data_IF_570816609995
#
_entry.id   IF_570816609995
#
_cell.length_a   1.000
_cell.length_b   1.000
_cell.length_c   1.000
_cell.angle_alpha   90.00
_cell.angle_beta   90.00
_cell.angle_gamma   90.00
#
_symmetry.space_group_name_H-M   'P 1'
#
loop_
_entity.id
_entity.type
_entity.pdbx_description
1 polymer ?
#
# COMPACT_ATOMS: atom_id res chain seq x y z
N UNK A 1 14.10 -18.52 -19.11
CA UNK A 1 14.07 -17.49 -19.39
C UNK A 1 13.17 -17.28 -18.21
N UNK A 2 12.14 -18.06 -18.27
CA UNK A 2 11.35 -17.81 -16.80
C UNK A 2 12.14 -17.35 -15.84
N UNK A 3 13.04 -18.32 -15.42
CA UNK A 3 14.02 -17.94 -13.77
C UNK A 3 14.79 -17.00 -13.58
N UNK A 4 14.76 -16.33 -14.89
CA UNK A 4 15.66 -15.21 -15.33
C UNK A 4 14.85 -13.55 -15.29
N UNK A 5 13.57 -13.85 -16.36
CA UNK A 5 12.32 -12.90 -15.49
C UNK A 5 12.07 -12.99 -14.16
N UNK A 6 11.74 -13.87 -13.19
CA UNK A 6 11.19 -13.69 -11.90
C UNK A 6 12.67 -13.31 -11.32
N UNK A 7 13.61 -13.41 -11.50
CA UNK A 7 15.55 -13.13 -10.61
C UNK A 7 14.98 -11.29 -10.88
N UNK A 8 15.14 -11.21 -11.99
CA UNK A 8 14.78 -10.05 -12.56
C UNK A 8 13.99 -8.78 -11.77
N UNK A 9 12.55 -9.26 -11.80
CA UNK A 9 11.47 -8.88 -10.66
C UNK A 9 11.85 -8.65 -9.58
N UNK A 10 12.30 -10.40 -9.31
CA UNK A 10 12.45 -9.98 -7.12
C UNK A 10 13.42 -8.71 -6.98
N UNK A 11 14.83 -9.05 -7.84
CA UNK A 11 16.01 -8.17 -8.13
C UNK A 11 15.67 -6.69 -7.76
N UNK A 12 14.93 -6.10 -9.28
CA UNK A 12 14.06 -5.07 -8.78
C UNK A 12 13.12 -4.48 -7.89
N UNK A 13 12.63 -5.98 -7.23
CA UNK A 13 11.92 -5.39 -5.77
C UNK A 13 12.12 -5.31 -4.82
N UNK A 14 13.77 -6.16 -4.93
CA UNK A 14 14.88 -6.10 -3.58
C UNK A 14 14.99 -4.59 -3.03
N UNK A 15 15.42 -4.13 -4.08
CA UNK A 15 15.81 -2.75 -4.25
C UNK A 15 15.30 -1.74 -3.37
N UNK A 16 14.00 -1.52 -3.74
CA UNK A 16 12.85 -1.07 -3.09
C UNK A 16 11.73 -1.63 -1.81
N UNK A 17 11.88 -3.20 -1.67
CA UNK A 17 11.12 -4.07 -0.91
C UNK A 17 11.75 -5.58 -0.57
N UNK A 18 12.71 -5.32 -0.24
CA UNK A 18 13.07 -6.70 0.37
C UNK A 18 13.04 -7.92 1.11
N UNK A 19 11.76 -7.47 1.95
CA UNK A 19 10.62 -8.63 2.20
C UNK A 19 9.86 -9.20 1.28
N UNK A 20 9.07 -8.10 0.57
CA UNK A 20 8.52 -8.53 -0.93
C UNK A 20 9.05 -9.08 -1.91
N UNK A 21 10.16 -8.72 -2.14
CA UNK A 21 10.88 -9.67 -2.73
C UNK A 21 11.41 -11.02 -2.37
N UNK A 22 11.78 -11.27 -1.00
CA UNK A 22 12.11 -12.62 -0.58
C UNK A 22 10.78 -13.43 -0.94
N UNK A 23 9.46 -12.97 -0.01
CA UNK A 23 8.05 -13.68 -0.49
C UNK A 23 7.98 -13.32 -1.87
N UNK A 24 8.00 -12.81 -2.89
CA UNK A 24 7.91 -12.98 -4.20
C UNK A 24 8.71 -14.37 -4.64
N UNK A 25 10.33 -14.59 -3.97
CA UNK A 25 11.09 -15.49 -4.36
C UNK A 25 10.46 -16.65 -4.50
N UNK A 26 10.21 -16.85 -2.93
CA UNK A 26 9.44 -18.07 -2.02
C UNK A 26 8.45 -18.29 -2.91
N UNK A 27 7.37 -17.71 -3.12
CA UNK A 27 5.90 -18.06 -3.74
C UNK A 27 6.32 -18.41 -4.91
N UNK A 28 6.97 -17.72 -6.17
CA UNK A 28 7.39 -18.27 -7.21
C UNK A 28 7.98 -19.00 -7.52
N UNK A 29 8.76 -19.61 -6.30
CA UNK A 29 9.50 -20.79 -6.48
C UNK A 29 8.50 -22.32 -5.91
N UNK A 30 6.92 -21.79 -5.34
CA UNK A 30 6.20 -22.91 -5.08
C UNK A 30 4.89 -22.88 -6.35
N UNK A 31 4.90 -21.98 -7.14
CA UNK A 31 3.83 -21.70 -7.76
C UNK A 31 4.44 -21.64 -9.21
N UNK A 32 3.67 -22.38 -10.02
CA UNK A 32 3.67 -22.72 -11.57
C UNK A 32 2.95 -21.23 -12.16
N UNK A 33 3.41 -20.13 -12.32
CA UNK A 33 2.66 -18.88 -13.09
C UNK A 33 2.37 -19.02 -14.55
N UNK A 34 3.05 -20.00 -15.13
CA UNK A 34 2.71 -20.68 -16.28
C UNK A 34 1.39 -21.93 -16.90
N UNK A 35 1.43 -22.29 -15.57
CA UNK A 35 0.14 -23.07 -15.37
C UNK A 35 -1.04 -22.11 -15.16
N UNK A 36 -1.29 -21.41 -14.09
CA UNK A 36 -2.15 -20.29 -13.85
C UNK A 36 -2.26 -19.80 -15.06
N UNK A 37 -1.65 -18.80 -15.91
CA UNK A 37 -1.71 -18.71 -17.21
C UNK A 37 -2.46 -19.04 -18.10
N UNK A 38 -2.07 -20.36 -18.32
CA UNK A 38 -2.96 -21.47 -18.79
C UNK A 38 -3.95 -21.78 -18.48
N UNK A 39 -4.24 -21.36 -17.26
CA UNK A 39 -5.74 -21.41 -16.77
C UNK A 39 -6.64 -20.73 -17.32
N UNK A 40 -5.74 -19.30 -18.00
CA UNK A 40 -6.94 -17.99 -18.11
C UNK A 40 -7.37 -18.42 -19.72
N UNK A 41 -6.32 -19.43 -20.22
CA UNK A 41 -6.93 -19.21 -22.00
C UNK A 41 -7.21 -20.64 -21.85
N UNK A 42 -7.77 -20.97 -20.95
CA UNK A 42 -8.57 -22.45 -21.43
C UNK A 42 -9.82 -22.31 -21.80
N UNK A 43 -10.65 -22.88 -22.87
CA UNK A 43 -11.40 -23.02 -23.44
C UNK A 43 -11.64 -21.33 -24.67
N UNK A 44 -10.37 -20.77 -24.38
CA UNK A 44 -10.00 -19.79 -25.65
C UNK A 44 -9.15 -20.70 -26.76
N UNK A 45 -9.07 -19.70 -28.33
CA UNK A 45 -8.26 -20.00 -28.92
C UNK A 45 -7.07 -19.15 -28.92
N UNK A 46 -6.30 -18.49 -27.36
CA UNK A 46 -5.11 -18.11 -27.48
C UNK A 46 -4.28 -19.08 -26.82
N UNK A 47 -2.87 -18.84 -27.65
CA UNK A 47 -2.03 -19.35 -27.03
C UNK A 47 -1.00 -19.09 -26.41
N UNK A 48 -0.36 -19.82 -25.12
CA UNK A 48 0.54 -18.82 -24.21
C UNK A 48 2.32 -19.08 -24.84
N UNK A 49 2.38 -19.36 -25.80
CA UNK A 49 3.76 -19.07 -26.77
C UNK A 49 3.67 -18.72 -27.71
N UNK A 50 2.77 -17.76 -28.05
CA UNK A 50 2.07 -16.45 -28.68
C UNK A 50 2.08 -15.20 -28.11
N UNK A 51 3.43 -13.97 -28.58
CA UNK A 51 3.51 -13.00 -27.74
C UNK A 51 1.93 -12.20 -27.73
N UNK A 52 1.39 -12.65 -29.14
CA UNK A 52 0.17 -11.35 -29.43
C UNK A 52 -0.63 -12.16 -28.87
N UNK A 53 -0.75 -13.44 -28.38
CA UNK A 53 -2.09 -13.90 -28.09
C UNK A 53 -1.74 -13.72 -26.03
N UNK A 54 -0.49 -14.02 -25.99
CA UNK A 54 -0.19 -13.32 -24.54
C UNK A 54 -0.62 -11.77 -24.11
N UNK A 55 -0.61 -10.78 -24.73
CA UNK A 55 -0.79 -9.41 -24.87
C UNK A 55 -2.41 -8.90 -25.24
N UNK A 56 -2.82 -10.01 -25.82
CA UNK A 56 -4.01 -9.83 -26.25
C UNK A 56 -5.04 -10.57 -24.92
N UNK A 57 -4.19 -11.56 -23.97
CA UNK A 57 -5.15 -11.86 -22.93
C UNK A 57 -5.35 -11.23 -22.10
N UNK A 58 -3.78 -9.79 -21.93
CA UNK A 58 -3.57 -9.20 -20.40
C UNK A 58 -4.46 -8.18 -21.06
N UNK A 59 -5.15 -7.26 -22.19
CA UNK A 59 -5.73 -6.80 -22.19
C UNK A 59 -6.88 -6.70 -22.35
N UNK A 60 -7.56 -8.06 -22.51
CA UNK A 60 -8.72 -8.34 -22.28
C UNK A 60 -9.07 -8.49 -20.58
N UNK A 61 -7.80 -8.99 -19.80
CA UNK A 61 -7.93 -9.14 -18.26
C UNK A 61 -7.83 -7.66 -17.66
N UNK A 62 -7.35 -6.76 -18.24
CA UNK A 62 -7.36 -5.27 -17.51
C UNK A 62 -8.43 -4.53 -18.17
N UNK A 63 -9.10 -4.99 -18.84
CA UNK A 63 -11.15 -4.41 -19.28
C UNK A 63 -11.41 -4.88 -18.15
N UNK A 64 -11.39 -6.56 -17.50
CA UNK A 64 -11.83 -7.06 -16.83
C UNK A 64 -12.03 -6.68 -16.14
N UNK A 65 -10.90 -6.10 -15.06
CA UNK A 65 -10.35 -5.97 -14.21
C UNK A 65 -11.29 -4.63 -13.76
N UNK A 66 -11.06 -3.41 -15.21
CA UNK A 66 -11.65 -1.96 -14.96
C UNK A 66 -12.66 -1.92 -14.42
N UNK A 67 -14.03 -2.78 -15.26
CA UNK A 67 -15.27 -2.95 -15.12
C UNK A 67 -15.65 -3.91 -14.48
N UNK A 68 -14.73 -4.25 -13.66
CA UNK A 68 -15.45 -5.86 -12.48
C UNK A 68 -16.41 -6.89 -13.66
N UNK A 69 -15.83 -7.12 -14.43
CA UNK A 69 -16.77 -8.40 -15.42
C UNK A 69 -16.25 -9.58 -15.40
N UNK A 70 -17.23 -9.95 -14.66
CA UNK A 70 -16.83 -11.69 -14.41
C UNK A 70 -17.44 -12.30 -15.96
N UNK A 71 -17.83 -12.42 -16.90
CA UNK A 71 -18.38 -12.65 -17.61
C UNK A 71 -17.06 -13.40 -18.22
N UNK A 72 -16.99 -14.36 -19.29
CA UNK A 72 -16.22 -15.09 -20.17
C UNK A 72 -15.84 -14.27 -21.68
N UNK A 73 -14.68 -13.75 -22.00
CA UNK A 73 -14.91 -13.11 -23.09
C UNK A 73 -15.24 -14.31 -24.60
N UNK A 74 -15.75 -13.93 -25.39
CA UNK A 74 -15.92 -14.77 -26.60
C UNK A 74 -14.66 -15.00 -27.59
N UNK A 75 -15.10 -16.08 -28.17
CA UNK A 75 -13.30 -16.35 -29.44
C UNK A 75 -13.60 -15.05 -29.72
N UNK A 76 -14.81 -14.74 -30.45
CA UNK A 76 -14.83 -13.63 -31.52
C UNK A 76 -14.25 -12.68 -30.99
N UNK A 77 -14.68 -11.76 -30.03
CA UNK A 77 -14.37 -10.68 -28.97
C UNK A 77 -12.72 -11.27 -28.68
N UNK A 78 -12.04 -11.63 -28.72
CA UNK A 78 -10.52 -12.20 -27.86
C UNK A 78 -10.40 -12.02 -29.71
N UNK A 79 -10.40 -12.57 -30.41
CA UNK A 79 -9.61 -12.56 -32.26
C UNK A 79 -9.74 -11.07 -32.26
N UNK A 80 -11.01 -10.35 -32.27
CA UNK A 80 -10.89 -9.06 -32.51
C UNK A 80 -10.61 -7.94 -31.85
N UNK A 81 -10.17 -8.33 -30.55
CA UNK A 81 -9.53 -7.32 -29.76
C UNK A 81 -7.71 -7.51 -30.19
N UNK A 82 -7.08 -8.94 -30.54
CA UNK A 82 -6.24 -9.22 -31.29
C UNK A 82 -6.08 -8.56 -32.45
N UNK A 83 -6.31 -8.93 -33.61
CA UNK A 83 -6.53 -7.95 -34.75
C UNK A 83 -6.65 -6.28 -34.83
N UNK A 84 -7.32 -5.92 -33.52
CA UNK A 84 -7.50 -4.47 -33.52
C UNK A 84 -6.19 -3.64 -32.57
N UNK A 85 -5.93 -4.26 -31.87
CA UNK A 85 -4.66 -3.66 -31.11
C UNK A 85 -3.46 -3.96 -30.67
N UNK A 86 -3.12 -5.58 -30.57
CA UNK A 86 -2.29 -6.11 -31.04
C UNK A 86 -1.12 -6.51 -32.49
N UNK A 87 -2.52 -7.16 -32.79
CA UNK A 87 -1.58 -6.96 -34.70
C UNK A 87 -0.94 -5.17 -35.13
N UNK A 88 -1.35 -4.38 -35.07
CA UNK A 88 -0.50 -3.08 -35.24
C UNK A 88 1.03 -2.95 -34.47
N UNK A 89 0.52 -3.58 -32.96
CA UNK A 89 1.65 -3.64 -32.42
C UNK A 89 3.20 -4.30 -32.52
N UNK A 90 2.80 -5.29 -33.55
CA UNK A 90 3.57 -6.86 -33.91
C UNK A 90 4.70 -6.36 -34.53
N UNK A 91 4.66 -4.82 -35.48
CA UNK A 91 6.21 -4.27 -36.31
C UNK A 91 7.03 -3.46 -35.04
N UNK A 92 6.05 -3.55 -34.08
CA UNK A 92 7.26 -2.36 -33.08
C UNK A 92 8.18 -2.95 -31.76
N UNK A 93 9.15 -3.15 -31.31
CA UNK A 93 9.87 -3.25 -30.65
C UNK A 93 8.99 -3.74 -29.18
N UNK A 94 9.03 -4.36 -28.06
CA UNK A 94 9.96 -5.58 -28.25
C UNK A 94 9.48 -6.69 -29.35
N UNK A 95 7.83 -6.74 -29.42
CA UNK A 95 7.49 -7.60 -30.68
C UNK A 95 8.01 -7.51 -31.89
N UNK A 96 8.32 -6.82 -32.41
CA UNK A 96 9.08 -7.11 -33.50
C UNK A 96 10.78 -7.52 -33.55
N UNK A 97 11.06 -8.02 -32.57
CA UNK A 97 12.46 -8.64 -32.57
C UNK A 97 12.80 -9.61 -31.75
N UNK A 98 12.57 -10.66 -32.32
CA UNK A 98 12.48 -12.56 -32.01
C UNK A 98 13.37 -12.66 -30.82
N UNK A 99 14.68 -12.22 -30.34
CA UNK A 99 14.46 -12.25 -29.25
C UNK A 99 14.15 -11.48 -28.17
N UNK A 100 13.54 -10.17 -27.99
CA UNK A 100 12.97 -9.92 -27.20
C UNK A 100 11.46 -10.25 -26.66
N UNK A 101 11.25 -10.71 -27.78
CA UNK A 101 9.87 -11.39 -28.01
C UNK A 101 9.09 -11.81 -27.14
N UNK A 102 10.05 -13.16 -26.86
CA UNK A 102 9.97 -14.11 -25.76
C UNK A 102 10.20 -13.52 -24.46
N UNK A 103 10.97 -12.92 -24.19
CA UNK A 103 10.94 -12.34 -22.88
C UNK A 103 10.27 -11.31 -22.44
N UNK A 104 9.41 -10.45 -23.51
CA UNK A 104 8.34 -10.05 -23.33
C UNK A 104 7.28 -10.59 -22.93
N UNK A 105 7.00 -11.62 -24.14
CA UNK A 105 5.65 -12.61 -23.39
C UNK A 105 5.67 -12.87 -21.74
N UNK A 106 7.08 -13.55 -21.75
CA UNK A 106 7.20 -14.20 -20.36
C UNK A 106 6.66 -13.05 -19.47
N UNK A 107 7.23 -11.87 -19.42
CA UNK A 107 6.97 -10.29 -18.73
C UNK A 107 5.61 -10.39 -18.39
N UNK A 108 4.84 -10.13 -19.79
CA UNK A 108 3.21 -10.06 -19.51
C UNK A 108 2.49 -11.33 -18.89
N UNK A 109 3.10 -12.36 -18.99
CA UNK A 109 2.27 -13.48 -18.70
C UNK A 109 2.17 -13.14 -16.94
N UNK A 110 3.55 -13.11 -16.52
CA UNK A 110 3.71 -12.58 -15.14
C UNK A 110 2.73 -11.38 -15.05
N UNK A 111 2.94 -10.19 -15.03
CA UNK A 111 2.01 -9.53 -14.97
C UNK A 111 0.44 -9.54 -14.78
N UNK A 112 -0.27 -10.65 -16.05
CA UNK A 112 -1.50 -10.94 -16.23
C UNK A 112 -1.52 -11.56 -14.76
N UNK A 113 -0.53 -12.77 -14.73
CA UNK A 113 -1.56 -13.92 -13.21
C UNK A 113 -1.68 -12.91 -12.16
N UNK A 114 -0.89 -11.80 -12.08
CA UNK A 114 -1.19 -10.97 -10.66
C UNK A 114 -1.78 -9.88 -10.43
N UNK A 115 -1.83 -9.25 -12.12
CA UNK A 115 -3.32 -8.35 -12.10
C UNK A 115 -4.85 -9.16 -11.46
N UNK A 116 -4.36 -10.41 -12.34
CA UNK A 116 -5.62 -11.18 -11.84
C UNK A 116 -6.26 -11.23 -10.57
N UNK A 117 -4.90 -12.39 -9.74
CA UNK A 117 -4.61 -12.52 -8.42
C UNK A 117 -5.00 -11.14 -7.56
N UNK A 118 -4.60 -10.06 -7.77
CA UNK A 118 -5.02 -8.89 -7.17
C UNK A 118 -6.42 -8.41 -7.14
N UNK A 119 -7.21 -8.49 -8.55
CA UNK A 119 -8.67 -7.97 -8.00
C UNK A 119 -9.69 -9.26 -7.88
N UNK A 120 -9.34 -10.99 -8.13
CA UNK A 120 -10.33 -11.70 -7.03
C UNK A 120 -9.94 -11.58 -5.88
N UNK A 121 -9.13 -11.02 -5.37
CA UNK A 121 -8.45 -10.02 -3.83
C UNK A 121 -9.62 -9.40 -3.48
N UNK A 122 -9.25 -8.56 -4.13
CA UNK A 122 -10.44 -6.98 -3.91
C UNK A 122 -11.54 -7.18 -3.92
N UNK A 123 -12.31 -8.30 -4.77
CA UNK A 123 -13.61 -8.57 -4.80
C UNK A 123 -13.70 -9.55 -3.62
N UNK A 124 -13.41 -10.41 -3.01
CA UNK A 124 -13.37 -11.47 -1.82
C UNK A 124 -12.95 -10.56 -0.46
N UNK A 125 -12.59 -9.10 -0.57
CA UNK A 125 -12.26 -8.46 0.60
C UNK A 125 -12.95 -6.82 0.62
N UNK A 126 -13.74 -6.47 -0.59
CA UNK A 126 -14.87 -5.76 -0.44
C UNK A 126 -14.25 -4.29 -0.69
N UNK A 127 -12.58 -4.64 -1.26
CA UNK A 127 -12.23 -3.25 -0.94
C UNK A 127 -11.95 -2.88 -2.81
N UNK A 128 -12.48 -3.18 -3.74
CA UNK A 128 -12.37 -3.69 -5.11
C UNK A 128 -12.21 -1.78 -5.57
N UNK A 129 -12.95 -0.75 -4.90
CA UNK A 129 -13.21 0.57 -5.18
C UNK A 129 -11.65 0.89 -5.56
N UNK A 130 -11.31 1.09 -3.89
CA UNK A 130 -9.80 1.59 -4.14
C UNK A 130 -8.75 0.99 -4.52
N UNK A 131 -8.72 -0.95 -5.11
CA UNK A 131 -7.86 -1.68 -5.45
C UNK A 131 -7.77 -0.97 -7.37
N UNK A 132 -9.14 -0.44 -8.07
CA UNK A 132 -9.15 0.18 -9.06
C UNK A 132 -8.99 1.43 -9.02
N UNK A 133 -8.82 2.10 -8.34
CA UNK A 133 -8.01 3.80 -8.22
C UNK A 133 -6.49 3.24 -7.98
N UNK A 134 -5.93 2.27 -7.68
CA UNK A 134 -4.51 1.92 -7.99
C UNK A 134 -4.09 1.47 -9.17
N UNK A 135 -4.76 1.19 -10.01
CA UNK A 135 -4.36 0.60 -10.88
C UNK A 135 -3.85 1.81 -11.96
N UNK A 136 -2.24 1.56 -12.58
CA UNK A 136 -1.15 2.20 -13.02
C UNK A 136 -2.14 2.63 -14.68
N UNK A 137 -1.38 3.61 -15.02
CA UNK A 137 -1.86 4.58 -16.46
C UNK A 137 -0.91 3.63 -17.24
N UNK A 138 0.20 2.22 -17.13
CA UNK A 138 1.43 2.80 -17.64
C UNK A 138 0.82 1.70 -19.26
N UNK A 139 -0.57 1.13 -19.28
CA UNK A 139 -0.74 0.56 -20.45
C UNK A 139 -1.93 1.24 -21.14
N UNK A 140 -3.34 1.08 -20.65
CA UNK A 140 -4.47 1.12 -20.85
C UNK A 140 -5.21 1.85 -19.84
N UNK A 141 -4.99 3.50 -20.07
CA UNK A 141 -5.66 4.02 -18.58
C UNK A 141 -7.16 3.43 -18.02
N UNK A 142 -7.23 3.03 -16.53
CA UNK A 142 -8.23 2.25 -16.27
C UNK A 142 -9.80 2.77 -16.68
N UNK A 143 -9.61 4.44 -16.73
CA UNK A 143 -10.70 5.10 -17.35
C UNK A 143 -11.24 5.20 -18.32
N UNK A 144 -10.47 4.82 -19.10
CA UNK A 144 -10.46 4.28 -20.83
C UNK A 144 -10.90 3.14 -20.97
N UNK A 145 -10.39 2.11 -20.05
CA UNK A 145 -10.91 0.74 -20.74
C UNK A 145 -13.09 0.74 -19.69
N UNK A 146 -12.78 1.58 -19.01
CA UNK A 146 -14.67 1.83 -18.60
C UNK A 146 -15.30 2.35 -19.34
N UNK A 147 -14.83 3.03 -20.76
CA UNK A 147 -15.50 3.88 -21.75
C UNK A 147 -15.81 2.84 -22.24
N UNK A 148 -14.93 1.87 -22.37
CA UNK A 148 -15.16 0.52 -23.95
C UNK A 148 -16.22 -0.25 -23.16
N UNK A 149 -17.03 -1.18 -23.79
CA UNK A 149 -17.23 -2.47 -24.19
C UNK A 149 -16.74 -3.40 -24.93
N UNK A 150 -17.04 -4.51 -24.03
CA UNK A 150 -16.24 -5.90 -24.95
C UNK A 150 -17.55 -6.41 -25.61
N UNK A 151 -17.24 -6.54 -26.68
CA UNK A 151 -18.46 -7.57 -27.68
C UNK A 151 -17.20 -8.22 -29.18
N UNK A 152 -18.44 -8.90 -29.83
CA UNK A 152 -17.56 -9.44 -30.80
C UNK A 152 -16.65 -8.82 -31.89
N UNK A 153 -17.45 -7.51 -31.92
CA UNK A 153 -16.33 -7.21 -32.43
C UNK A 153 -14.79 -6.23 -31.60
N UNK A 154 -15.14 -7.11 -30.34
CA UNK A 154 -13.54 -6.22 -29.79
C UNK A 154 -13.81 -4.94 -28.86
N UNK A 155 -13.26 -4.35 -28.26
CA UNK A 155 -13.13 -3.20 -27.36
C UNK A 155 -14.28 -2.02 -28.45
N UNK A 156 -15.21 -1.67 -27.86
CA UNK A 156 -15.78 -0.73 -28.84
C UNK A 156 -16.38 0.59 -27.97
N UNK A 157 -16.81 1.73 -28.33
CA UNK A 157 -17.01 2.60 -27.01
C UNK A 157 -18.69 2.29 -26.82
N UNK A 158 -19.25 2.40 -25.66
CA UNK A 158 -20.01 2.37 -24.77
C UNK A 158 -21.65 3.40 -25.39
N UNK A 159 -21.04 4.57 -26.12
CA UNK A 159 -21.70 5.33 -26.43
C UNK A 159 -22.87 4.75 -27.91
N UNK A 160 -22.67 3.13 -28.03
CA UNK A 160 -23.61 2.92 -28.71
C UNK A 160 -24.30 1.77 -28.58
N UNK A 161 -24.52 1.01 -27.15
CA UNK A 161 -25.52 0.36 -26.92
C UNK A 161 -26.26 1.19 -25.44
N UNK A 162 -27.75 1.66 -26.29
CA UNK A 162 -28.95 1.90 -25.23
C UNK A 162 -29.84 0.62 -25.39
N UNK A 163 -29.97 -0.24 -24.35
CA UNK A 163 -31.26 -0.97 -24.21
C UNK A 163 -31.19 -1.33 -22.78
N UNK A 164 -32.06 -1.20 -22.19
CA UNK A 164 -32.90 -0.96 -20.94
C UNK A 164 -32.76 -1.72 -19.82
N UNK A 165 -33.16 -1.59 -18.45
CA UNK A 165 -33.22 -2.00 -17.41
C UNK A 165 -34.09 -2.68 -16.42
N UNK A 166 -33.82 -3.98 -16.06
CA UNK A 166 -34.56 -4.04 -15.21
C UNK A 166 -34.08 -5.53 -14.46
N UNK A 167 -34.36 -5.95 -12.98
CA UNK A 167 -34.00 -6.79 -12.20
C UNK A 167 -33.03 -6.77 -10.81
N UNK A 168 -33.13 -6.26 -9.65
CA UNK A 168 -33.25 -7.26 -8.17
C UNK A 168 -33.93 -7.95 -8.14
N UNK A 169 -33.25 -9.26 -7.31
CA UNK A 169 -34.01 -9.29 -6.25
C UNK A 169 -32.85 -9.90 -4.99
N UNK A 170 -32.93 -9.06 -4.12
CA UNK A 170 -32.86 -10.05 -2.32
C UNK A 170 -31.73 -10.86 -1.81
N UNK A 171 -31.49 -10.04 -0.44
CA UNK A 171 -30.88 -10.78 0.23
C UNK A 171 -31.16 -11.74 1.49
N UNK A 172 -30.07 -12.41 1.83
CA UNK A 172 -30.33 -13.64 3.09
C UNK A 172 -29.31 -13.46 4.60
N UNK A 173 -29.84 -14.25 5.46
CA UNK A 173 -28.14 -13.45 6.66
C UNK A 173 -27.76 -14.72 6.94
N UNK A 174 -26.77 -15.32 6.97
CA UNK A 174 -25.97 -16.70 7.60
C UNK A 174 -26.07 -17.17 8.86
N UNK A 175 -26.20 -18.05 9.95
CA UNK A 175 -25.74 -18.54 10.92
C UNK A 175 -24.41 -18.61 11.58
N UNK A 176 -24.08 -18.70 12.79
CA UNK A 176 -23.08 -18.53 13.58
C UNK A 176 -21.80 -19.63 14.32
N UNK A 177 -20.64 -20.05 14.06
CA UNK A 177 -19.61 -20.44 15.32
C UNK A 177 -19.65 -21.89 15.14
N UNK A 178 -18.46 -21.90 15.67
CA UNK A 178 -18.06 -23.20 16.49
C UNK A 178 -16.21 -22.28 16.66
N UNK A 179 -15.42 -22.93 17.79
CA UNK A 179 -14.57 -22.34 18.50
C UNK A 179 -13.18 -23.41 18.75
N UNK A 180 -11.95 -22.79 18.99
CA UNK A 180 -10.72 -22.92 19.49
C UNK A 180 -9.93 -23.91 19.27
N UNK A 181 -8.51 -24.26 19.95
CA UNK A 181 -8.36 -23.07 20.56
C UNK A 181 -6.55 -22.44 19.73
N UNK A 182 -6.51 -21.31 21.02
CA UNK A 182 -5.05 -20.49 19.91
C UNK A 182 -3.60 -21.36 20.78
N UNK A 183 -2.75 -19.98 20.42
CA UNK A 183 -1.03 -20.64 20.47
C UNK A 183 -0.08 -20.37 21.83
N UNK A 184 1.31 -20.12 21.51
CA UNK A 184 2.18 -19.90 22.88
C UNK A 184 2.99 -18.44 22.49
N UNK A 185 3.27 -17.46 22.96
CA UNK A 185 3.64 -16.41 22.79
C UNK A 185 5.43 -16.06 22.73
N UNK A 186 5.73 -14.51 22.12
CA UNK A 186 7.03 -13.91 22.32
C UNK A 186 6.43 -12.23 22.63
N UNK A 187 7.64 -11.79 22.79
CA UNK A 187 8.29 -11.32 24.53
C UNK A 187 7.68 -9.44 24.45
N UNK A 188 7.67 -8.88 25.72
CA UNK A 188 7.12 -7.75 26.50
C UNK A 188 8.16 -6.42 26.14
N UNK A 189 7.29 -5.37 26.09
CA UNK A 189 7.86 -4.24 25.61
C UNK A 189 7.82 -2.96 27.08
N UNK A 190 8.87 -1.99 27.05
CA UNK A 190 9.26 -1.23 28.28
C UNK A 190 8.14 -0.18 28.69
N UNK A 191 8.02 -0.11 30.04
CA UNK A 191 6.76 0.59 30.66
C UNK A 191 7.26 2.57 30.80
N UNK A 192 6.53 2.77 30.20
CA UNK A 192 6.81 4.53 30.33
C UNK A 192 5.93 5.51 31.31
N UNK A 193 5.92 4.45 32.22
CA UNK A 193 5.48 5.83 33.44
C UNK A 193 6.32 6.36 34.45
N UNK A 194 7.56 6.57 33.94
CA UNK A 194 8.97 7.08 34.42
C UNK A 194 8.82 9.00 33.52
N UNK A 195 8.88 9.55 34.23
CA UNK A 195 9.20 10.97 33.27
C UNK A 195 9.99 10.81 32.01
N UNK A 196 9.80 12.01 31.13
CA UNK A 196 10.85 11.57 29.89
C UNK A 196 12.77 11.78 30.27
N UNK A 197 13.29 10.93 29.39
CA UNK A 197 14.90 11.12 29.91
C UNK A 197 15.33 12.29 29.43
N UNK A 198 14.92 13.01 27.96
CA UNK A 198 15.18 13.96 27.38
C UNK A 198 14.13 14.94 26.69
N UNK A 199 13.68 15.50 27.88
CA UNK A 199 12.61 16.03 27.58
C UNK A 199 13.54 17.49 26.75
N UNK A 200 14.67 17.96 27.13
CA UNK A 200 15.40 19.15 27.20
C UNK A 200 15.09 18.73 25.65
N UNK A 201 15.33 18.00 24.66
CA UNK A 201 15.51 17.92 23.03
C UNK A 201 14.44 18.72 22.67
N UNK A 202 13.03 18.86 22.96
CA UNK A 202 12.54 19.82 22.28
C UNK A 202 12.78 21.64 22.35
N UNK A 203 13.77 21.96 23.13
CA UNK A 203 14.45 23.34 23.34
C UNK A 203 15.16 23.17 21.66
N UNK A 204 16.30 22.33 21.44
CA UNK A 204 16.25 22.54 20.29
C UNK A 204 15.99 22.55 18.93
N UNK A 205 14.90 22.33 18.78
CA UNK A 205 13.71 21.76 17.89
C UNK A 205 13.15 23.38 16.86
N UNK A 206 13.68 23.51 16.08
CA UNK A 206 13.36 24.63 15.22
C UNK A 206 12.10 24.45 14.36
N UNK A 207 11.58 23.23 14.10
CA UNK A 207 10.64 22.79 13.37
C UNK A 207 9.94 21.18 12.91
N UNK A 208 9.12 21.01 12.86
CA UNK A 208 9.09 19.44 12.29
C UNK A 208 7.88 19.24 11.31
N UNK A 209 8.11 18.24 10.35
CA UNK A 209 7.99 18.18 8.92
C UNK A 209 8.21 16.91 8.50
N UNK A 210 7.08 16.54 7.52
CA UNK A 210 7.13 15.28 6.60
C UNK A 210 7.57 15.64 5.59
N UNK A 211 8.13 14.68 5.16
CA UNK A 211 8.83 14.79 3.74
C UNK A 211 8.18 13.30 2.92
N UNK A 212 7.70 13.27 2.06
CA UNK A 212 7.44 12.07 0.93
C UNK A 212 8.36 11.64 0.65
N UNK A 213 8.09 10.38 0.89
CA UNK A 213 8.87 8.94 0.33
C UNK A 213 8.17 8.33 -0.16
N UNK A 214 8.96 7.51 -1.77
CA UNK A 214 8.06 6.14 -2.22
C UNK A 214 7.91 5.16 -1.29
N UNK A 215 7.26 4.30 -1.06
CA UNK A 215 6.88 3.09 -0.31
C UNK A 215 6.37 2.13 -1.35
N UNK A 216 5.84 1.18 -0.49
CA UNK A 216 5.15 0.05 -0.89
C UNK A 216 3.87 -0.62 0.19
N UNK A 217 3.16 -0.84 -0.34
CA UNK A 217 1.91 -0.56 0.39
C UNK A 217 1.59 -2.74 -0.19
N UNK A 218 0.36 -2.44 0.62
CA UNK A 218 -0.76 -3.93 0.25
C UNK A 218 -0.35 -4.58 -1.11
N UNK A 219 -0.39 -5.54 -1.19
CA UNK A 219 0.50 -6.40 -2.66
C UNK A 219 1.80 -6.03 -3.41
N UNK A 220 2.41 -5.13 -2.63
CA UNK A 220 3.79 -4.01 -3.35
C UNK A 220 2.99 -3.44 -3.86
N UNK A 221 1.50 -2.72 -3.89
CA UNK A 221 1.96 -1.06 -4.86
C UNK A 221 2.49 0.06 -4.71
N UNK A 222 3.29 0.43 -5.00
CA UNK A 222 4.13 1.91 -4.75
C UNK A 222 2.75 3.09 -4.75
N UNK A 223 3.13 3.46 -3.38
CA UNK A 223 2.36 4.57 -2.39
C UNK A 223 3.66 5.78 -1.82
N UNK A 224 2.88 6.38 -2.13
CA UNK A 224 3.22 8.10 -1.37
C UNK A 224 3.04 7.85 0.20
N UNK A 225 4.36 7.54 0.84
CA UNK A 225 5.04 7.40 2.16
C UNK A 225 5.23 8.95 3.01
N UNK A 226 4.87 9.18 3.76
CA UNK A 226 5.55 10.66 4.65
C UNK A 226 6.20 9.85 6.01
N UNK A 227 7.61 10.34 6.04
CA UNK A 227 8.41 10.64 7.00
C UNK A 227 8.47 11.78 8.01
N UNK A 228 8.36 11.85 9.11
CA UNK A 228 8.25 12.68 10.50
C UNK A 228 10.34 12.84 10.94
N UNK A 229 10.14 14.44 10.26
CA UNK A 229 11.30 15.37 10.25
C UNK A 229 11.61 15.87 11.25
N UNK A 230 12.23 16.16 12.39
CA UNK A 230 12.86 17.17 13.47
C UNK A 230 13.75 18.00 12.89
N UNK A 231 13.84 19.48 12.29
CA UNK A 231 14.75 19.78 12.27
C UNK A 231 15.15 20.67 13.59
N UNK A 232 16.69 20.74 13.67
CA UNK A 232 17.31 20.86 14.98
C UNK A 232 17.67 22.44 14.60
N UNK A 233 17.45 23.60 15.77
CA UNK A 233 18.32 24.83 15.73
C UNK A 233 19.96 24.65 15.26
N UNK A 234 20.58 23.48 15.56
CA UNK A 234 21.83 23.60 15.18
C UNK A 234 22.30 23.14 13.65
N UNK A 235 21.47 23.05 12.88
CA UNK A 235 21.17 23.33 11.69
C UNK A 235 21.23 21.48 11.61
N UNK A 236 20.93 20.43 12.40
CA UNK A 236 20.93 18.92 11.92
C UNK A 236 19.32 18.51 11.61
N UNK A 237 19.11 17.53 10.80
CA UNK A 237 18.16 17.60 10.84
C UNK A 237 17.60 15.47 11.39
N UNK A 238 16.69 15.31 12.03
CA UNK A 238 16.47 13.73 12.41
C UNK A 238 15.36 13.19 12.20
N UNK A 239 15.50 12.08 11.61
CA UNK A 239 14.52 11.18 10.86
C UNK A 239 13.89 10.59 12.20
N UNK A 240 12.95 11.11 12.66
CA UNK A 240 11.99 10.36 13.84
C UNK A 240 11.90 9.01 13.60
N UNK A 241 11.67 7.79 14.56
CA UNK A 241 10.93 6.99 14.36
C UNK A 241 9.16 7.25 15.48
N UNK A 242 9.68 5.70 15.96
CA UNK A 242 8.10 5.48 17.00
C UNK A 242 8.10 6.46 17.92
N UNK A 243 9.21 6.00 18.68
CA UNK A 243 9.72 6.75 20.31
C UNK A 243 9.38 8.39 20.28
N UNK A 244 8.38 9.27 21.23
CA UNK A 244 8.32 10.33 20.94
C UNK A 244 9.89 10.91 21.63
N UNK A 245 10.05 12.51 20.97
CA UNK A 245 11.25 12.70 20.91
C UNK A 245 11.91 13.06 22.26
N UNK A 246 11.20 13.08 23.52
CA UNK A 246 11.61 13.46 24.70
C UNK A 246 12.10 12.29 25.51
N UNK A 247 11.97 10.97 24.63
CA UNK A 247 12.29 9.66 25.12
C UNK A 247 13.76 9.58 24.32
N UNK A 248 14.47 9.79 23.00
CA UNK A 248 15.17 9.47 22.30
C UNK A 248 16.44 10.27 23.02
N UNK A 249 17.73 9.68 23.54
CA UNK A 249 19.10 9.81 23.39
C UNK A 249 19.38 10.48 21.99
N UNK A 250 19.15 11.19 21.62
CA UNK A 250 19.50 12.14 20.32
C UNK A 250 21.29 11.82 20.04
N UNK A 251 22.22 11.17 21.00
CA UNK A 251 23.17 11.58 20.51
C UNK A 251 24.09 9.89 21.08
N UNK A 252 22.91 9.20 21.66
CA UNK A 252 23.11 7.68 21.64
C UNK A 252 22.53 7.31 20.01
N UNK A 253 21.41 8.02 19.42
CA UNK A 253 20.83 7.48 18.35
C UNK A 253 21.38 8.01 17.35
N UNK A 254 22.32 8.76 17.24
CA UNK A 254 23.15 9.50 15.70
C UNK A 254 24.58 8.68 16.22
N UNK A 255 25.01 7.52 17.16
CA UNK A 255 26.21 7.63 16.53
C UNK A 255 25.62 5.87 16.27
N UNK A 256 24.19 5.14 16.70
CA UNK A 256 24.13 3.87 16.50
C UNK A 256 23.34 3.70 14.82
N UNK A 257 22.64 5.09 14.81
CA UNK A 257 21.80 5.55 13.29
C UNK A 257 22.36 6.61 12.43
N UNK A 258 23.60 6.62 11.72
CA UNK A 258 23.71 7.73 11.77
C UNK A 258 23.16 7.97 10.63
N UNK A 259 22.79 7.66 9.80
CA UNK A 259 21.71 7.56 8.42
C UNK A 259 20.53 8.51 8.48
N UNK A 260 20.15 8.35 10.12
CA UNK A 260 18.78 8.74 10.06
C UNK A 260 18.93 10.68 10.75
N UNK A 261 20.57 10.37 9.96
CA UNK A 261 20.59 12.00 10.70
C UNK A 261 21.22 13.01 9.41
N UNK A 262 20.71 14.00 9.26
CA UNK A 262 21.30 15.00 7.81
C UNK A 262 21.90 16.33 8.51
N UNK A 263 22.08 16.99 7.40
CA UNK A 263 22.20 18.77 7.89
C UNK A 263 20.92 19.41 7.17
N UNK A 264 20.48 20.35 7.67
CA UNK A 264 19.61 21.57 6.66
C UNK A 264 19.90 22.84 6.64
N UNK A 265 19.35 23.39 6.16
CA UNK A 265 19.65 25.08 5.74
C UNK A 265 18.50 25.24 5.24
N UNK A 266 18.06 27.00 5.53
CA UNK A 266 16.82 27.92 5.20
C UNK A 266 17.47 28.45 3.80
N UNK A 267 16.84 28.74 3.03
CA UNK A 267 17.17 29.01 1.64
C UNK A 267 15.82 29.59 0.94
N UNK A 268 16.26 30.96 1.65
CA UNK A 268 14.50 31.82 1.22
C UNK A 268 13.52 31.27 1.76
N UNK A 269 12.29 30.88 0.68
CA UNK A 269 11.21 29.90 1.21
C UNK A 269 11.77 28.79 1.29
N UNK A 270 12.66 27.73 1.05
CA UNK A 270 12.65 26.71 0.60
C UNK A 270 13.80 26.05 1.57
N UNK A 271 13.64 24.72 2.03
CA UNK A 271 14.67 24.23 2.80
C UNK A 271 15.63 23.17 2.04
N UNK A 272 16.92 23.16 2.47
CA UNK A 272 18.12 22.35 1.86
C UNK A 272 18.58 21.40 2.39
N UNK A 273 18.45 20.10 2.45
CA UNK A 273 18.00 19.21 3.42
C UNK A 273 19.48 18.38 2.54
N UNK A 274 20.42 18.14 3.41
CA UNK A 274 21.46 17.52 2.96
C UNK A 274 21.96 16.17 3.77
N UNK A 275 21.28 14.70 2.84
CA UNK A 275 21.52 13.52 4.12
C UNK A 275 22.98 13.19 4.42
N UNK A 276 23.16 12.45 5.06
CA UNK A 276 24.42 11.64 5.32
C UNK A 276 25.45 11.31 4.39
N UNK A 277 25.02 11.39 2.78
CA UNK A 277 25.68 10.71 2.38
C UNK A 277 26.41 12.07 1.31
N UNK A 278 26.19 13.44 1.55
CA UNK A 278 26.18 14.51 0.98
C UNK A 278 25.27 14.55 -0.35
N UNK A 279 24.45 14.37 -0.02
CA UNK A 279 23.14 14.38 -1.02
C UNK A 279 22.20 15.30 -0.96
N UNK A 280 22.33 16.91 -1.63
CA UNK A 280 21.50 17.62 -1.50
C UNK A 280 19.93 17.86 -1.86
N UNK A 281 18.86 17.89 -1.88
CA UNK A 281 17.62 18.51 -2.16
C UNK A 281 17.28 19.34 -1.55
N UNK A 282 16.39 20.36 -2.62
CA UNK A 282 15.63 21.52 -2.13
C UNK A 282 14.08 20.97 -1.47
N UNK A 283 13.44 21.40 -1.05
CA UNK A 283 11.96 20.96 -0.83
C UNK A 283 11.48 23.02 -0.33
N UNK A 284 10.35 22.97 -1.10
CA UNK A 284 9.10 23.80 -0.56
C UNK A 284 8.11 23.54 0.44
N UNK A 285 8.48 23.83 1.37
CA UNK A 285 6.90 23.66 2.19
C UNK A 285 5.48 24.23 1.58
N UNK A 286 4.86 22.97 1.52
CA UNK A 286 3.43 23.16 0.62
C UNK A 286 3.12 22.63 -0.49
N UNK A 287 4.23 21.87 -1.75
CA UNK A 287 4.54 21.30 -2.52
C UNK A 287 4.30 20.40 -2.47
N UNK A 288 3.31 19.71 -1.13
CA UNK A 288 2.97 17.91 -1.24
C UNK A 288 3.75 16.99 -1.02
N UNK A 289 5.72 17.50 -0.99
CA UNK A 289 6.48 16.95 -0.71
C UNK A 289 7.04 17.10 0.55
N UNK A 290 7.10 18.34 0.75
CA UNK A 290 7.09 18.69 2.23
C UNK A 290 6.11 19.50 2.78
N UNK A 291 5.63 19.31 4.16
CA UNK A 291 5.06 19.78 4.49
C UNK A 291 5.23 20.08 6.47
N UNK A 292 4.57 21.29 7.08
CA UNK A 292 4.40 21.45 8.27
C UNK A 292 3.94 19.94 9.12
N UNK A 293 4.45 19.52 10.48
CA UNK A 293 3.70 18.80 11.11
C UNK A 293 3.06 19.42 11.89
N UNK A 294 2.13 19.16 12.37
CA UNK A 294 1.09 20.31 13.42
C UNK A 294 1.24 19.27 14.80
N UNK A 295 1.80 19.77 16.19
CA UNK A 295 1.29 19.07 17.17
C UNK A 295 -0.24 19.45 17.86
N UNK A 296 -0.57 18.62 18.69
CA UNK A 296 -1.62 18.75 20.01
C UNK A 296 -1.89 19.79 20.13
N UNK A 297 -3.14 20.29 20.50
CA UNK A 297 -3.02 21.66 21.57
C UNK A 297 -3.15 20.96 22.77
N UNK A 298 -2.56 21.77 23.86
CA UNK A 298 -2.83 21.10 25.43
C UNK A 298 -4.15 21.00 25.57
N UNK A 299 -4.39 19.69 26.31
CA UNK A 299 -5.28 19.51 26.64
C UNK A 299 -6.23 19.29 25.38
N UNK A 300 -5.90 18.71 24.18
CA UNK A 300 -7.36 18.69 23.38
C UNK A 300 -7.43 17.18 23.33
N UNK A 301 -8.55 16.79 23.38
CA UNK A 301 -9.08 15.51 22.92
C UNK A 301 -9.82 15.33 21.47
N UNK A 302 -9.40 13.74 21.29
CA UNK A 302 -9.78 13.24 19.56
C UNK A 302 -11.14 12.31 19.84
N UNK A 303 -12.45 13.14 19.20
CA UNK A 303 -13.59 12.15 19.17
C UNK A 303 -13.63 11.65 17.76
N UNK A 304 -12.74 10.84 17.51
CA UNK A 304 -12.71 9.92 15.95
C UNK A 304 -11.85 9.05 15.94
N UNK A 305 -12.43 7.67 14.86
CA UNK A 305 -11.44 6.60 14.48
C UNK A 305 -10.22 6.70 13.56
N UNK A 306 -9.37 6.28 13.40
CA UNK A 306 -8.73 6.41 12.66
C UNK A 306 -8.18 5.09 12.27
N UNK A 307 -7.87 4.77 10.92
CA UNK A 307 -7.13 3.64 10.39
C UNK A 307 -6.15 4.16 9.44
N UNK A 308 -5.19 2.85 9.22
CA UNK A 308 -4.35 3.33 8.18
C UNK A 308 -4.57 1.68 7.56
N UNK A 309 -4.41 1.36 6.27
CA UNK A 309 -4.55 0.44 6.09
C UNK A 309 -2.81 0.10 5.26
N UNK A 310 -1.54 -0.64 6.00
CA UNK A 310 -0.18 -0.66 5.81
C UNK A 310 -0.71 -2.92 5.25
N UNK A 311 0.69 -2.86 4.22
CA UNK A 311 0.81 -4.41 4.66
C UNK A 311 1.98 -4.80 3.20
N UNK A 312 1.66 -5.95 2.57
CA UNK A 312 2.61 -5.72 1.37
C UNK A 312 2.50 -7.02 0.85
N UNK A 313 3.52 -7.99 0.44
CA UNK A 313 2.99 -9.09 -0.71
C UNK A 313 3.57 -9.02 -2.16
N UNK A 314 2.83 -9.32 -3.06
CA UNK A 314 3.22 -9.11 -4.39
C UNK A 314 2.35 -9.08 -5.47
N UNK A 315 0.93 -9.50 -5.26
CA UNK A 315 0.00 -9.03 -5.77
C UNK A 315 -0.13 -8.45 -6.80
N UNK A 316 0.31 -7.41 -6.78
CA UNK A 316 0.59 -6.15 -7.79
C UNK A 316 1.74 -5.85 -8.91
N UNK A 317 2.69 -7.24 -8.37
CA UNK A 317 3.99 -6.88 -9.04
C UNK A 317 4.32 -8.67 -9.45
N UNK A 318 4.46 -9.36 -8.58
CA UNK A 318 3.91 -10.69 -9.07
C UNK A 318 3.85 -11.91 -8.19
N UNK A 319 2.86 -12.09 -7.13
CA UNK A 319 2.45 -13.33 -7.14
C UNK A 319 1.58 -13.56 -6.52
N UNK A 320 1.08 -14.55 -5.27
CA UNK A 320 0.01 -14.83 -4.91
C UNK A 320 -0.61 -14.58 -3.93
N UNK A 321 0.34 -13.81 -2.67
CA UNK A 321 0.57 -13.34 -1.71
C UNK A 321 0.10 -11.97 -1.46
N UNK A 322 -1.26 -11.48 -1.18
CA UNK A 322 -1.29 -10.29 -0.47
C UNK A 322 -1.24 -9.97 1.23
N UNK A 323 -0.36 -9.51 1.75
CA UNK A 323 -0.87 -9.34 3.32
C UNK A 323 -1.62 -7.96 3.63
N UNK A 324 -2.46 -7.99 3.82
CA UNK A 324 -2.87 -6.64 4.54
C UNK A 324 -3.38 -6.48 6.05
N UNK A 325 -2.36 -5.26 6.00
CA UNK A 325 -2.42 -5.10 8.12
C UNK A 325 -3.51 -3.99 8.10
N UNK A 326 -4.99 -3.95 8.54
CA UNK A 326 -5.24 -2.47 9.04
C UNK A 326 -5.30 -2.24 10.41
N UNK A 327 -4.79 -1.32 10.41
CA UNK A 327 -4.47 -0.86 11.90
C UNK A 327 -5.72 0.58 12.30
N UNK A 328 -6.47 -0.04 12.90
CA UNK A 328 -7.27 1.17 14.03
C UNK A 328 -6.91 1.52 15.39
N UNK A 329 -7.14 2.90 15.19
CA UNK A 329 -7.42 3.54 16.55
C UNK A 329 -8.79 4.76 16.44
N UNK A 330 -9.78 3.58 17.99
CA UNK A 330 -10.66 4.60 18.11
C UNK A 330 -10.23 5.85 19.62
N UNK A 331 -10.42 6.92 19.36
CA UNK A 331 -10.11 8.17 20.18
C UNK A 331 -11.50 8.37 21.01
N UNK A 332 -11.98 8.49 22.27
CA UNK A 332 -12.89 8.96 22.58
C UNK A 332 -12.74 10.78 23.04
N UNK A 333 -13.71 11.37 23.30
CA UNK A 333 -13.11 12.87 23.70
C UNK A 333 -12.80 12.62 25.41
N UNK A 334 -13.58 11.69 25.75
CA UNK A 334 -13.29 11.10 27.46
C UNK A 334 -11.98 11.27 27.44
N UNK A 335 -10.74 10.87 26.75
CA UNK A 335 -9.44 10.46 26.97
C UNK A 335 -9.14 9.14 27.04
N UNK A 336 -10.60 8.35 26.57
CA UNK A 336 -10.34 6.50 26.17
C UNK A 336 -10.17 6.15 24.96
N UNK A 337 -9.06 5.50 24.38
CA UNK A 337 -8.54 4.63 23.20
C UNK A 337 -8.90 3.57 23.14
N UNK A 338 -9.99 2.95 21.85
CA UNK A 338 -9.51 1.19 21.69
C UNK A 338 -8.42 1.31 20.31
N UNK A 339 -7.68 0.47 20.49
CA UNK A 339 -6.80 -0.37 19.55
C UNK A 339 -7.75 -1.39 18.68
N UNK A 340 -7.34 -1.11 17.36
CA UNK A 340 -7.72 -2.73 16.75
C UNK A 340 -7.05 -2.49 15.71
N UNK A 341 -7.16 -3.67 15.23
CA UNK A 341 -6.13 -4.53 14.11
C UNK A 341 -6.82 -5.65 13.39
N UNK A 342 -6.93 -5.61 11.56
CA UNK A 342 -7.08 -6.98 10.95
C UNK A 342 -6.04 -7.12 10.13
N UNK A 343 -5.65 -8.45 10.22
CA UNK A 343 -4.68 -9.12 9.18
C UNK A 343 -5.21 -10.05 8.43
N UNK A 344 -5.55 -9.49 7.43
CA UNK A 344 -5.80 -10.39 5.93
C UNK A 344 -4.46 -10.79 5.30
N UNK A 345 -4.24 -12.24 4.85
CA UNK A 345 -3.65 -12.81 3.98
C UNK A 345 -4.09 -13.76 3.41
N UNK A 346 -4.37 -13.75 2.04
CA UNK A 346 -4.74 -14.69 1.24
C UNK A 346 -3.28 -15.07 0.31
N UNK A 347 -3.47 -16.35 -0.01
CA UNK A 347 -2.97 -17.27 -0.52
C UNK A 347 -3.57 -18.08 -1.42
N UNK A 348 -2.32 -18.30 -3.03
CA UNK A 348 -3.01 -19.02 -4.57
C UNK A 348 -3.07 -20.49 -4.32
N UNK A 349 -2.28 -21.02 -2.88
CA UNK A 349 -2.08 -22.42 -3.01
C UNK A 349 -3.01 -23.38 -2.30
N UNK A 350 -4.46 -23.45 -3.12
CA UNK A 350 -5.59 -24.77 -2.99
C UNK A 350 -6.41 -24.36 -3.75
N UNK A 351 -7.29 -25.47 -4.66
CA UNK A 351 -8.50 -24.99 -5.21
C UNK A 351 -9.53 -24.76 -4.83
N UNK A 352 -9.50 -24.23 -3.89
CA UNK A 352 -10.52 -23.16 -2.85
C UNK A 352 -9.66 -21.93 -2.55
N UNK A 353 -9.90 -20.58 -2.99
CA UNK A 353 -9.21 -19.54 -2.30
C UNK A 353 -10.02 -18.81 -1.20
N UNK A 354 -9.40 -19.78 -0.06
CA UNK A 354 -9.49 -19.16 1.52
C UNK A 354 -9.01 -18.03 1.55
N UNK A 355 -9.43 -17.03 2.04
CA UNK A 355 -8.87 -15.83 2.51
C UNK A 355 -8.61 -15.88 4.05
N UNK A 356 -7.55 -16.00 4.61
CA UNK A 356 -7.44 -16.16 6.32
C UNK A 356 -7.66 -14.72 6.73
N UNK A 357 -8.86 -13.94 6.89
CA UNK A 357 -8.02 -12.59 8.21
C UNK A 357 -8.27 -13.33 9.34
N UNK A 358 -7.06 -13.20 10.15
CA UNK A 358 -7.07 -13.30 11.58
C UNK A 358 -7.29 -11.91 12.22
N UNK A 359 -8.78 -11.73 12.62
CA UNK A 359 -9.04 -11.17 13.36
C UNK A 359 -8.53 -11.44 14.55
N UNK A 360 -7.05 -10.67 15.45
CA UNK A 360 -6.80 -10.85 16.45
C UNK A 360 -8.19 -10.49 17.01
N UNK A 361 -8.83 -12.07 17.78
CA UNK A 361 -9.79 -11.78 19.38
C UNK A 361 -8.37 -11.62 20.22
N UNK A 362 -7.78 -10.31 19.88
CA UNK A 362 -7.20 -9.59 21.37
C UNK A 362 -8.31 -9.04 21.75
N UNK A 363 -8.66 -8.72 23.11
CA UNK A 363 -9.50 -8.00 23.14
C UNK A 363 -8.92 -6.72 23.30
N UNK A 364 -10.08 -5.49 22.59
CA UNK A 364 -9.38 -4.15 22.17
C UNK A 364 -8.54 -3.81 23.35
N UNK A 365 -7.33 -3.86 22.51
CA UNK A 365 -6.07 -3.20 23.57
C UNK A 365 -6.49 -1.86 23.51
N UNK A 366 -7.22 -1.32 25.00
CA UNK A 366 -7.88 -0.45 25.40
C UNK A 366 -7.39 0.92 26.57
N UNK A 367 -7.64 1.50 26.64
CA UNK A 367 -7.05 2.21 28.01
C UNK A 367 -7.10 3.47 27.51
N UNK A 368 -6.43 4.30 28.73
CA UNK A 368 -6.15 6.44 28.49
C UNK A 368 -5.13 6.68 27.49
N UNK A 369 -5.40 7.46 26.69
CA UNK A 369 -4.32 8.18 26.10
C UNK A 369 -4.53 9.64 26.44
N UNK A 370 -3.49 10.46 26.44
CA UNK A 370 -3.01 11.79 26.36
C UNK A 370 -2.13 12.71 25.24
N UNK A 371 -2.64 13.45 24.79
CA UNK A 371 -1.73 14.66 23.52
C UNK A 371 -1.17 15.25 24.51
N UNK A 372 0.00 15.70 24.42
CA UNK A 372 1.08 16.87 24.54
C UNK A 372 2.02 17.13 23.14
N UNK A 373 1.98 18.32 22.61
CA UNK A 373 2.56 18.89 21.96
C UNK A 373 3.04 17.48 20.64
N UNK A 374 3.84 16.98 20.49
CA UNK A 374 3.79 15.88 19.84
C UNK A 374 4.31 14.57 20.15
N UNK A 375 3.47 14.55 21.33
CA UNK A 375 3.44 13.10 21.90
C UNK A 375 2.23 12.42 22.01
N UNK A 376 1.80 11.19 21.97
CA UNK A 376 1.06 10.49 22.24
C UNK A 376 1.51 9.52 23.20
N UNK A 377 0.79 9.79 24.44
CA UNK A 377 1.21 8.76 25.58
C UNK A 377 -0.40 7.67 25.96
N UNK A 378 0.06 6.81 25.47
CA UNK A 378 -0.93 5.53 25.40
C UNK A 378 -1.16 4.48 26.95
N UNK A 379 -1.59 4.43 27.95
CA UNK A 379 -1.86 3.83 29.07
C UNK A 379 -2.83 2.72 29.11
N UNK A 380 -2.03 1.36 29.03
CA UNK A 380 -2.92 0.23 28.87
C UNK A 380 -4.14 0.38 29.91
N UNK A 381 -4.98 -0.76 30.02
CA UNK A 381 -5.37 -1.50 31.36
C UNK A 381 -4.99 -2.31 32.11
N UNK A 382 -3.37 -2.39 31.88
CA UNK A 382 -2.41 -3.04 32.88
C UNK A 382 -1.32 -1.81 33.73
N UNK A 383 -2.12 -0.71 33.80
CA UNK A 383 -0.78 0.16 33.99
C UNK A 383 0.26 0.45 32.72
N UNK A 384 0.66 -0.41 32.47
CA UNK A 384 1.76 0.34 30.91
C UNK A 384 1.76 1.02 30.95
N UNK A 385 2.54 2.37 30.13
CA UNK A 385 2.41 3.79 29.27
C UNK A 385 3.36 3.01 28.42
N UNK A 386 2.75 3.94 27.37
CA UNK A 386 4.21 3.88 25.89
C UNK A 386 3.99 5.37 25.29
N UNK A 387 4.98 5.92 25.01
CA UNK A 387 5.03 7.18 24.22
C UNK A 387 5.40 7.31 22.89
N UNK A 388 4.37 7.51 21.91
CA UNK A 388 4.83 7.58 20.78
C UNK A 388 5.09 9.51 20.27
N UNK A 389 6.00 9.24 19.10
CA UNK A 389 5.76 10.68 18.25
C UNK A 389 4.55 10.82 17.58
N UNK A 390 3.73 11.94 17.69
CA UNK A 390 2.22 12.40 17.14
C UNK A 390 2.43 13.16 16.36
N UNK A 391 1.80 13.82 15.32
CA UNK A 391 1.59 14.95 14.61
C UNK A 391 0.04 14.95 13.95
N UNK A 392 -0.09 16.07 13.49
CA UNK A 392 -1.32 16.53 12.74
C UNK A 392 -0.72 16.36 11.44
N UNK A 393 -1.44 15.73 10.05
CA UNK A 393 -1.32 16.55 9.32
C UNK A 393 -1.53 17.88 8.72
N UNK A 394 -0.85 18.29 7.36
CA UNK A 394 -1.17 19.78 7.23
C UNK A 394 -2.63 20.12 5.96
N UNK A 395 -3.18 20.86 5.65
CA UNK A 395 -4.04 21.15 4.17
C UNK A 395 -3.82 22.60 3.86
N UNK A 396 -4.58 23.56 3.28
CA UNK A 396 -4.42 24.07 2.46
C UNK A 396 -3.51 25.13 2.36
N UNK A 397 -3.42 26.20 1.61
CA UNK A 397 -2.27 27.35 1.48
C UNK A 397 -3.14 28.41 2.08
N UNK A 398 -2.75 29.40 3.55
CA UNK A 398 -1.90 28.68 4.16
C UNK A 398 -1.82 27.40 4.73
N UNK A 399 -0.94 26.74 5.55
CA UNK A 399 -0.94 25.09 6.31
C UNK A 399 -1.93 25.84 7.41
N UNK A 400 -2.65 24.41 7.22
CA UNK A 400 -3.31 24.41 8.83
C UNK A 400 -3.57 23.15 9.28
N UNK A 401 -3.64 22.69 10.71
CA UNK A 401 -3.50 21.02 10.99
C UNK A 401 -4.80 20.45 10.00
N UNK A 402 -4.13 19.34 9.53
CA UNK A 402 -5.41 18.76 9.22
C UNK A 402 -5.93 17.31 10.15
N UNK A 403 -6.86 17.13 10.54
CA UNK A 403 -7.60 16.70 11.32
C UNK A 403 -8.13 15.11 10.96
N UNK A 404 -8.10 15.00 9.65
CA UNK A 404 -8.63 13.63 8.53
C UNK A 404 -7.19 12.91 8.53
N UNK A 405 -5.98 13.28 9.23
CA UNK A 405 -4.90 12.95 8.76
C UNK A 405 -3.77 13.17 10.07
N UNK A 406 -3.63 12.05 11.16
CA UNK A 406 -2.63 11.83 11.81
C UNK A 406 -1.51 10.76 11.62
N UNK A 407 -0.89 11.02 12.36
CA UNK A 407 0.80 10.82 12.66
C UNK A 407 1.08 10.02 13.96
N UNK A 408 1.28 8.73 14.28
CA UNK A 408 1.47 8.09 15.37
C UNK A 408 2.64 7.31 15.49
N UNK A 409 4.22 7.61 15.58
CA UNK A 409 5.51 6.85 15.03
C UNK A 409 5.80 7.79 13.94
N UNK A 410 6.37 6.52 12.92
CA UNK A 410 6.50 6.57 11.38
C UNK A 410 5.03 6.46 10.63
N UNK A 411 4.19 6.19 11.55
CA UNK A 411 3.10 5.19 10.40
C UNK A 411 1.80 6.74 10.41
N UNK A 412 1.23 6.90 9.03
CA UNK A 412 0.30 7.83 8.64
C UNK A 412 -1.10 6.79 9.08
N UNK A 413 -2.43 7.85 9.96
CA UNK A 413 -3.36 7.19 9.86
C UNK A 413 -4.56 8.16 9.11
N UNK A 414 -5.57 7.54 8.55
CA UNK A 414 -6.39 8.69 7.73
C UNK A 414 -7.99 8.81 8.60
N UNK A 415 -9.19 9.51 8.79
CA UNK A 415 -10.04 9.50 9.43
C UNK A 415 -11.01 7.74 8.69
N UNK A 416 -11.33 7.28 9.70
CA UNK A 416 -12.27 6.09 9.39
C UNK A 416 -13.93 6.80 9.24
N UNK A 417 -14.05 7.81 7.97
CA UNK A 417 -15.51 8.04 7.59
C UNK A 417 -16.29 6.79 6.99
#
# INVERSE_FOLDING_TARGET
MRAATVAREVQALRATNPIGAAETARELARHDYDAVFRGFLAGTPLREDDAGDVLTAFIVLQWMVANDATAEPSAAALAAVRRRFVVPMAERPPLSQPAARAAFAEQVKLRAVLHHAGWQAARQLGVLPRFLATLSNEFIPAARLRSLALTDDGLVPKDGARGDPDRRPSRRPPPSADARPGPTPAPVAADASAPPAHAANWAGVEGVYFRSTTGFGVGGLMIVDFEPLIVLRDGTYYEIGDTALEDVDLAAERAARPRRFGRWRKAGESFVLTDSRGNANDYKPGDGSFFPAFPASAGESVGRAYRRLSGGGNSAMGGDVAVAVESRYDFRPDGSYGRGGSVGAINSGAGTGVGSSVSRRRAPEGGRYALDRHTLTLTGADGRSRRLFFAWGSQKDPPEPDRDMLFIGDDVFTSAD
#
